data_IF_184409191187
#
_entry.id   IF_184409191187
#
_cell.length_a   1.000
_cell.length_b   1.000
_cell.length_c   1.000
_cell.angle_alpha   90.00
_cell.angle_beta   90.00
_cell.angle_gamma   90.00
#
_symmetry.space_group_name_H-M   'P 1'
#
loop_
_entity.id
_entity.type
_entity.pdbx_description
1 polymer ?
#
# COMPACT_ATOMS: atom_id res chain seq x y z
N UNK A 1 3.89 10.31 -15.31
CA UNK A 1 4.45 10.28 -14.28
C UNK A 1 4.68 11.63 -13.23
N UNK A 2 4.35 11.65 -12.43
CA UNK A 2 4.74 13.08 -11.48
C UNK A 2 6.26 13.34 -11.52
N UNK A 3 6.51 14.19 -11.54
CA UNK A 3 7.68 14.72 -11.71
C UNK A 3 8.48 15.52 -10.41
N UNK A 4 7.80 14.84 -9.49
CA UNK A 4 8.00 15.34 -7.87
C UNK A 4 9.36 15.20 -7.42
N UNK A 5 10.39 14.07 -7.72
CA UNK A 5 11.58 14.05 -7.46
C UNK A 5 11.49 12.93 -6.36
N UNK A 6 10.35 12.14 -6.42
CA UNK A 6 10.14 10.91 -5.55
C UNK A 6 10.74 9.44 -6.24
N UNK A 7 11.34 8.69 -5.38
CA UNK A 7 11.33 7.47 -6.37
C UNK A 7 10.61 6.97 -5.69
N UNK A 8 9.38 6.10 -6.96
CA UNK A 8 8.46 5.15 -6.98
C UNK A 8 8.74 4.21 -5.76
N UNK A 9 9.77 3.59 -5.67
CA UNK A 9 10.02 2.44 -4.76
C UNK A 9 10.12 2.82 -3.24
N UNK A 10 10.55 4.47 -3.25
CA UNK A 10 10.22 4.69 -1.64
C UNK A 10 8.78 5.26 -1.46
N UNK A 11 7.72 5.20 -2.49
CA UNK A 11 6.03 5.50 -2.51
C UNK A 11 5.66 4.50 -1.78
N UNK A 12 6.04 3.13 -2.69
CA UNK A 12 5.59 1.94 -2.48
C UNK A 12 5.62 1.65 -0.80
N UNK A 13 7.13 1.81 -0.91
CA UNK A 13 7.51 1.17 0.96
C UNK A 13 6.72 2.03 1.77
N UNK A 14 6.44 3.16 1.54
CA UNK A 14 6.14 3.91 2.80
C UNK A 14 4.51 3.81 2.97
N UNK A 15 4.08 3.83 1.69
CA UNK A 15 2.68 3.23 1.80
C UNK A 15 2.10 2.18 2.41
N UNK A 16 3.17 0.27 2.49
CA UNK A 16 3.54 -0.72 2.38
C UNK A 16 3.45 -0.23 4.21
N UNK A 17 4.91 0.45 4.85
CA UNK A 17 4.78 0.77 5.97
C UNK A 17 3.43 1.32 6.74
N UNK A 18 2.60 2.27 6.04
CA UNK A 18 1.34 3.02 7.24
C UNK A 18 0.11 2.05 6.57
N UNK A 19 -0.05 1.30 5.91
CA UNK A 19 -0.89 0.30 5.63
C UNK A 19 -1.40 -0.65 6.46
N UNK A 20 0.43 -1.48 6.72
CA UNK A 20 0.16 -2.53 7.67
C UNK A 20 0.28 -1.75 9.26
N UNK A 21 0.64 -0.51 10.05
CA UNK A 21 1.05 -0.20 10.73
C UNK A 21 -0.49 -0.15 11.71
N UNK A 22 -0.39 -0.94 12.93
CA UNK A 22 -1.75 -1.52 13.44
C UNK A 22 -2.87 -1.95 13.06
N UNK A 23 -2.48 -2.86 11.54
CA UNK A 23 -3.45 -3.82 10.83
C UNK A 23 -3.51 -4.99 11.88
N UNK A 24 -4.74 -5.24 11.91
CA UNK A 24 -5.22 -6.42 12.62
C UNK A 24 -5.72 -7.32 11.38
N UNK A 25 -5.97 -8.81 11.68
CA UNK A 25 -7.00 -9.50 10.73
C UNK A 25 -8.18 -9.88 10.75
N UNK A 26 -8.89 -9.25 9.87
CA UNK A 26 -10.34 -8.60 10.22
C UNK A 26 -10.88 -9.73 10.22
N UNK A 27 -12.24 -10.18 10.59
CA UNK A 27 -12.98 -11.43 10.53
C UNK A 27 -13.52 -11.87 9.09
N UNK A 28 -13.49 -10.63 7.98
CA UNK A 28 -14.22 -11.22 6.75
C UNK A 28 -12.86 -11.33 5.96
N UNK A 29 -13.14 -12.44 4.99
CA UNK A 29 -12.46 -12.77 4.09
C UNK A 29 -12.76 -11.72 2.84
N UNK A 30 -11.86 -11.69 2.32
CA UNK A 30 -11.90 -10.45 1.02
C UNK A 30 -10.61 -11.49 0.34
N UNK A 31 -11.33 -11.37 -1.17
CA UNK A 31 -10.33 -12.61 -2.19
C UNK A 31 -9.35 -11.35 -2.12
N UNK A 32 -8.40 -12.25 -2.99
CA UNK A 32 -7.19 -11.69 -3.55
C UNK A 32 -7.65 -10.88 -4.89
N UNK A 33 -7.01 -9.73 -5.37
CA UNK A 33 -7.17 -9.04 -6.56
C UNK A 33 -6.76 -10.03 -7.62
N UNK A 34 -7.63 -10.23 -8.45
CA UNK A 34 -7.40 -11.20 -10.31
C UNK A 34 -6.57 -10.46 -11.00
N UNK A 35 -6.18 -9.04 -10.93
CA UNK A 35 -5.70 -7.61 -11.65
C UNK A 35 -3.87 -8.61 -11.70
N UNK A 36 -3.73 -8.76 -13.00
CA UNK A 36 -2.10 -9.39 -13.35
C UNK A 36 -1.14 -8.25 -12.96
N UNK A 37 -0.65 -8.61 -11.78
CA UNK A 37 0.46 -8.24 -11.54
C UNK A 37 1.49 -7.72 -12.51
N UNK A 38 2.12 -6.60 -12.60
CA UNK A 38 3.10 -6.06 -13.08
C UNK A 38 4.68 -6.75 -13.27
N UNK A 39 5.05 -6.88 -14.32
CA UNK A 39 6.44 -7.65 -14.32
C UNK A 39 7.85 -6.72 -13.82
N UNK A 40 7.22 -5.85 -13.42
CA UNK A 40 8.06 -4.56 -13.50
C UNK A 40 8.22 -4.98 -11.64
N UNK A 41 9.72 -5.55 -11.62
CA UNK A 41 9.99 -6.16 -10.21
C UNK A 41 10.96 -4.87 -9.59
N UNK A 42 11.36 -4.31 -10.21
CA UNK A 42 12.44 -2.72 -9.42
C UNK A 42 11.60 -2.16 -8.55
N UNK A 43 10.22 -1.71 -8.35
CA UNK A 43 9.56 -1.09 -7.19
C UNK A 43 8.70 -2.55 -6.20
N UNK A 44 8.50 -3.49 -6.66
CA UNK A 44 8.30 -4.90 -5.63
C UNK A 44 8.87 -4.35 -4.03
N UNK A 45 7.47 -4.36 -3.26
CA UNK A 45 8.35 -4.34 -1.79
C UNK A 45 7.30 -5.99 -1.36
N UNK A 46 8.21 -6.28 -0.62
CA UNK A 46 8.12 -7.88 0.79
C UNK A 46 7.90 -6.74 2.33
N UNK A 47 6.92 -7.68 2.51
CA UNK A 47 7.07 -7.29 4.23
C UNK A 47 6.65 -8.93 4.64
N UNK A 48 6.94 -8.95 5.79
CA UNK A 48 6.56 -10.28 6.79
C UNK A 48 5.17 -9.27 8.19
N UNK A 49 4.23 -10.70 8.28
CA UNK A 49 3.51 -9.78 9.21
C UNK A 49 3.22 -10.96 10.16
N UNK A 50 2.98 -10.85 11.32
CA UNK A 50 2.60 -11.59 12.94
C UNK A 50 0.98 -11.56 12.33
N UNK A 51 0.52 -12.79 12.59
CA UNK A 51 -1.09 -12.98 12.07
C UNK A 51 -1.43 -13.98 13.49
N UNK A 52 -2.63 -13.63 13.70
CA UNK A 52 -3.05 -14.29 15.13
C UNK A 52 -3.54 -16.40 14.12
N UNK A 53 -3.05 -17.26 14.42
CA UNK A 53 -2.68 -18.17 13.92
C UNK A 53 -4.42 -19.43 13.54
N UNK A 54 -5.06 -19.08 14.96
CA UNK A 54 -6.25 -19.30 15.17
C UNK A 54 -7.32 -18.58 14.34
N UNK A 55 -7.46 -17.38 14.35
CA UNK A 55 -8.28 -16.72 13.54
C UNK A 55 -8.16 -17.19 12.28
N UNK A 56 -6.74 -17.05 11.82
CA UNK A 56 -6.42 -17.10 10.04
C UNK A 56 -7.08 -18.42 10.21
N UNK A 57 -6.93 -19.48 10.56
CA UNK A 57 -7.47 -21.06 10.19
C UNK A 57 -8.83 -21.07 10.25
N UNK A 58 -9.35 -20.31 10.96
CA UNK A 58 -10.92 -20.63 11.23
C UNK A 58 -11.04 -19.38 10.19
N UNK A 59 -11.18 -18.22 9.41
CA UNK A 59 -11.40 -17.71 7.97
C UNK A 59 -10.73 -18.40 7.21
N UNK A 60 -10.17 -19.11 7.03
CA UNK A 60 -9.73 -20.07 5.83
C UNK A 60 -10.89 -21.42 5.90
N UNK A 61 -10.86 -21.75 7.25
CA UNK A 61 -12.20 -23.49 7.00
C UNK A 61 -13.19 -22.73 6.61
N UNK A 62 -13.84 -21.70 6.66
CA UNK A 62 -15.42 -20.92 6.74
C UNK A 62 -15.29 -20.91 5.11
N UNK A 63 -13.83 -20.92 4.10
CA UNK A 63 -14.07 -19.36 2.95
C UNK A 63 -13.25 -20.48 2.00
N UNK A 64 -12.50 -20.90 2.41
CA UNK A 64 -11.79 -22.12 1.10
C UNK A 64 -11.51 -23.60 2.23
N UNK A 65 -12.57 -24.08 1.74
CA UNK A 65 -12.93 -25.53 2.75
C UNK A 65 -11.87 -26.25 2.06
N UNK A 66 -11.60 -26.15 0.78
CA UNK A 66 -10.59 -26.93 -0.29
C UNK A 66 -9.39 -27.27 0.24
N UNK A 67 -9.07 -25.64 0.99
CA UNK A 67 -7.41 -25.72 1.05
C UNK A 67 -6.54 -25.10 -0.26
N UNK A 68 -7.26 -24.66 -1.18
CA UNK A 68 -6.60 -24.65 -2.59
C UNK A 68 -5.90 -23.07 -2.14
N UNK A 69 -6.60 -21.94 -2.11
CA UNK A 69 -5.86 -20.97 -1.31
C UNK A 69 -4.56 -20.74 -0.43
N UNK A 70 -3.57 -20.46 -0.68
CA UNK A 70 -2.26 -19.98 -0.37
C UNK A 70 -2.85 -19.00 1.33
N UNK A 71 -2.77 -19.28 2.32
CA UNK A 71 -2.57 -18.29 3.63
C UNK A 71 -2.42 -16.96 3.02
N UNK A 72 -1.30 -16.55 2.68
CA UNK A 72 -0.73 -15.56 2.00
C UNK A 72 -1.79 -14.64 0.88
N UNK A 73 -2.67 -15.43 0.51
CA UNK A 73 -3.57 -14.96 -0.56
C UNK A 73 -5.03 -14.37 0.30
N UNK A 74 -5.31 -14.85 1.67
CA UNK A 74 -6.17 -14.15 2.55
C UNK A 74 -5.37 -12.44 3.15
N UNK A 75 -4.29 -13.00 3.55
CA UNK A 75 -3.70 -11.84 4.50
C UNK A 75 -3.82 -10.32 3.18
N UNK A 76 -3.37 -11.04 1.61
CA UNK A 76 -3.00 -10.01 0.90
C UNK A 76 -4.55 -9.45 0.42
N UNK A 77 -5.47 -10.52 0.50
CA UNK A 77 -6.90 -9.80 -0.05
C UNK A 77 -7.32 -8.56 1.09
N UNK A 78 -6.55 -8.63 2.73
CA UNK A 78 -7.20 -7.26 3.49
C UNK A 78 -6.19 -6.31 3.40
N UNK A 79 -4.74 -6.48 2.57
CA UNK A 79 -3.79 -5.47 3.07
C UNK A 79 -3.33 -5.06 1.72
N UNK A 80 -4.00 -5.46 0.43
CA UNK A 80 -3.35 -4.70 -0.53
C UNK A 80 -4.41 -3.49 -0.59
N UNK A 81 -5.63 -3.54 -0.47
CA UNK A 81 -6.79 -2.34 -1.05
C UNK A 81 -6.14 -1.13 -0.33
N UNK A 82 -5.56 -1.66 1.31
CA UNK A 82 -4.68 -0.41 2.39
C UNK A 82 -4.08 0.27 1.94
N UNK A 83 -3.29 -0.75 0.90
CA UNK A 83 -1.98 -0.58 0.42
C UNK A 83 -1.88 0.46 -0.39
N UNK A 84 -2.94 0.12 -1.12
CA UNK A 84 -3.67 0.96 -2.67
C UNK A 84 -4.06 2.16 -2.15
N UNK A 85 -4.52 2.55 -1.11
CA UNK A 85 -5.21 3.52 -0.70
C UNK A 85 -4.14 4.74 0.09
N UNK A 86 -3.56 4.16 0.50
CA UNK A 86 -2.05 4.10 1.13
C UNK A 86 -1.17 5.35 -0.40
N UNK A 87 -0.80 4.62 -1.22
CA UNK A 87 -0.45 4.96 -2.40
C UNK A 87 -1.20 6.22 -2.63
N UNK A 88 -2.43 6.64 -2.87
CA UNK A 88 -3.35 7.50 -3.77
C UNK A 88 -2.95 8.53 -2.12
N UNK A 89 -3.08 8.34 -1.11
CA UNK A 89 -3.19 9.73 -0.19
C UNK A 89 -1.55 10.26 -0.15
N UNK A 90 -0.78 8.83 -0.78
CA UNK A 90 0.69 9.69 -0.23
C UNK A 90 1.31 10.63 -1.90
N UNK A 91 0.63 9.96 -2.86
CA UNK A 91 0.82 11.05 -4.37
C UNK A 91 0.14 12.14 -4.25
N UNK A 92 -1.13 12.32 -3.28
CA UNK A 92 -1.60 13.70 -3.53
C UNK A 92 -1.24 14.26 -2.25
N UNK A 93 -0.46 14.16 -1.20
CA UNK A 93 0.57 14.67 -0.32
C UNK A 93 2.02 15.59 -1.05
N UNK A 94 2.21 14.55 -1.55
CA UNK A 94 3.85 14.92 -2.46
C UNK A 94 3.17 15.98 -3.60
N UNK A 95 2.09 15.97 -4.28
CA UNK A 95 1.63 17.04 -5.08
C UNK A 95 1.11 18.22 -4.24
N UNK A 96 0.53 17.80 -3.01
CA UNK A 96 0.80 19.16 -2.56
C UNK A 96 1.85 19.80 -2.22
N UNK A 97 2.58 19.34 -1.46
CA UNK A 97 4.21 19.96 -1.28
C UNK A 97 4.86 20.30 -2.56
N UNK A 98 5.06 19.87 -2.93
CA UNK A 98 5.34 20.20 -4.83
C UNK A 98 4.90 21.56 -4.95
N UNK A 99 3.66 21.34 -5.07
CA UNK A 99 2.94 23.33 -5.12
C UNK A 99 3.24 24.08 -4.60
N UNK A 100 3.55 23.99 -3.50
CA UNK A 100 3.99 24.65 -2.10
C UNK A 100 5.00 25.04 -2.58
N UNK A 101 6.14 24.45 -2.87
CA UNK A 101 7.87 24.53 -2.90
C UNK A 101 7.67 25.45 -4.28
N UNK A 102 6.90 25.36 -5.80
CA UNK A 102 6.65 25.80 -6.52
C UNK A 102 6.49 27.28 -6.12
N UNK A 103 5.24 27.72 -5.23
CA UNK A 103 4.72 28.88 -5.60
C UNK A 103 5.42 29.81 -4.49
N UNK A 104 6.51 29.10 -3.27
CA UNK A 104 7.46 30.03 -2.71
C UNK A 104 8.94 30.20 -3.57
N UNK A 105 9.18 29.56 -4.51
CA UNK A 105 10.45 29.45 -5.76
C UNK A 105 10.18 30.28 -6.90
N UNK A 106 8.75 30.85 -7.09
CA UNK A 106 7.99 31.85 -8.00
C UNK A 106 7.45 33.23 -7.17
N UNK A 107 8.15 33.64 -5.83
CA UNK A 107 7.77 35.03 -5.23
C UNK A 107 8.97 35.73 -5.49
N UNK A 108 8.89 36.82 -6.67
CA UNK A 108 10.36 37.31 -7.03
C UNK A 108 10.79 38.45 -4.93
N UNK A 109 12.39 38.03 -5.53
CA UNK A 109 13.03 39.14 -4.52
C UNK A 109 12.37 40.72 -4.93
N UNK A 110 11.41 40.99 -4.65
CA UNK A 110 10.92 42.77 -4.48
C UNK A 110 12.05 43.19 -3.71
N UNK A 111 12.97 43.66 -4.22
CA UNK A 111 14.03 45.29 -4.12
C UNK A 111 14.10 45.65 -2.79
N UNK A 112 15.15 45.37 -1.83
CA UNK A 112 15.72 46.55 -1.66
C UNK A 112 16.54 46.98 -1.62
#
# INVERSE_FOLDING_TARGET
MIDCGVDPAHVIRAALRRAVKNWELGSEFVPPSEEQRTRITEWRARTSLAVDAPALNALLRAHDPLDVLSKWALVRGQIEPRVWAEIDILLDEIAVRAAAQNAEKDTPETCL
#
